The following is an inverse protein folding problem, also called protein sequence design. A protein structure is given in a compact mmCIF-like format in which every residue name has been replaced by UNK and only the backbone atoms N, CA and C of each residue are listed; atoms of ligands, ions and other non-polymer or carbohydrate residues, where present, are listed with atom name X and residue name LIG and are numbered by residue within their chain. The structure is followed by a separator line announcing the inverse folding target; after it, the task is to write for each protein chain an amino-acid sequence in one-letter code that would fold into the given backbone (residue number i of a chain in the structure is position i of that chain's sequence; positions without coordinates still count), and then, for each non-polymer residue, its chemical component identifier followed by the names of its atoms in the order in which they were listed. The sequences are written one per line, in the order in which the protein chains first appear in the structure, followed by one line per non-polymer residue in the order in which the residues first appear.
data_IF_877506845063
#
_entry.id   IF_877506845063
#
_cell.length_a   1.000
_cell.length_b   1.000
_cell.length_c   1.000
_cell.angle_alpha   90.00
_cell.angle_beta   90.00
_cell.angle_gamma   90.00
#
_symmetry.space_group_name_H-M   'P 1'
#
loop_
_entity.id
_entity.type
_entity.pdbx_description
1 polymer ?
#
# COMPACT_ATOMS: atom_id res chain seq x y z
N UNK A 1 -17.60 -12.59 -5.85
CA UNK A 1 -17.46 -11.30 -5.34
C UNK A 1 -16.66 -10.70 -6.40
N UNK A 2 -15.79 -10.69 -6.80
CA UNK A 2 -14.73 -9.97 -7.64
C UNK A 2 -15.15 -9.69 -8.76
N UNK A 3 -15.82 -10.72 -9.66
CA UNK A 3 -16.41 -11.35 -11.07
C UNK A 3 -17.75 -9.88 -11.07
N UNK A 4 -18.47 -10.03 -10.20
CA UNK A 4 -20.07 -9.28 -10.22
C UNK A 4 -19.36 -8.03 -9.56
N UNK A 5 -18.51 -7.80 -8.82
CA UNK A 5 -17.95 -6.05 -8.79
C UNK A 5 -17.72 -5.63 -9.96
N UNK A 6 -16.72 -6.11 -10.58
CA UNK A 6 -15.96 -5.71 -11.83
C UNK A 6 -17.26 -5.74 -13.00
N UNK A 7 -18.00 -7.04 -13.35
CA UNK A 7 -19.08 -6.65 -14.16
C UNK A 7 -20.29 -5.28 -13.86
N UNK A 8 -20.53 -5.09 -12.28
CA UNK A 8 -21.54 -3.85 -11.94
C UNK A 8 -20.79 -2.32 -12.22
N UNK A 9 -19.53 -2.74 -12.03
CA UNK A 9 -18.53 -1.53 -12.48
C UNK A 9 -18.50 -1.13 -14.01
N UNK A 10 -18.71 -2.00 -14.45
CA UNK A 10 -18.16 -2.04 -16.04
C UNK A 10 -16.47 -2.00 -16.35
N UNK A 11 -15.84 -2.89 -15.85
CA UNK A 11 -14.48 -2.88 -15.57
C UNK A 11 -14.43 -3.88 -16.89
N UNK A 12 -13.21 -3.43 -17.45
CA UNK A 12 -12.46 -4.05 -18.45
C UNK A 12 -11.54 -5.23 -18.09
N UNK A 13 -11.17 -4.52 -16.62
CA UNK A 13 -9.84 -6.08 -16.59
C UNK A 13 -10.24 -6.18 -15.15
N UNK A 14 -10.29 -7.54 -15.16
CA UNK A 14 -10.49 -7.89 -13.50
C UNK A 14 -9.46 -7.94 -12.63
N UNK A 15 -9.53 -7.63 -11.09
CA UNK A 15 -8.20 -7.69 -10.59
C UNK A 15 -8.01 -8.84 -10.27
N UNK A 16 -6.94 -9.47 -9.56
CA UNK A 16 -6.10 -10.48 -9.11
C UNK A 16 -6.17 -10.91 -8.46
N UNK A 17 -7.12 -11.94 -7.32
CA UNK A 17 -6.61 -12.19 -6.34
C UNK A 17 -5.71 -13.27 -6.24
N UNK A 18 -4.56 -13.24 -4.98
CA UNK A 18 -3.58 -13.89 -4.90
C UNK A 18 -4.02 -14.61 -3.19
N UNK A 19 -3.11 -15.92 -3.11
CA UNK A 19 -3.73 -16.21 -1.86
C UNK A 19 -2.64 -15.49 -0.60
N UNK A 20 -3.44 -15.86 0.23
CA UNK A 20 -3.27 -15.14 1.73
C UNK A 20 -1.55 -15.58 1.79
N UNK A 21 -0.99 -14.46 2.43
CA UNK A 21 0.48 -14.77 3.14
C UNK A 21 1.26 -13.65 4.26
N UNK A 22 2.23 -14.23 4.85
CA UNK A 22 2.23 -13.74 6.19
C UNK A 22 2.88 -11.99 5.45
N UNK A 23 2.82 -11.28 6.78
CA UNK A 23 2.74 -9.52 6.62
C UNK A 23 3.98 -9.47 5.90
N UNK A 24 5.29 -9.90 7.03
CA UNK A 24 6.28 -9.66 6.35
C UNK A 24 6.78 -9.92 5.10
N UNK A 25 6.36 -11.23 4.47
CA UNK A 25 6.60 -11.31 2.88
C UNK A 25 5.71 -10.48 2.29
N UNK A 26 4.35 -9.84 2.24
CA UNK A 26 3.89 -8.83 1.87
C UNK A 26 4.94 -7.55 1.84
N UNK A 27 5.72 -7.04 2.69
CA UNK A 27 6.59 -6.37 2.37
C UNK A 27 7.40 -6.17 1.73
N UNK A 28 8.21 -7.54 1.78
CA UNK A 28 9.57 -8.31 0.97
C UNK A 28 8.38 -8.04 -0.54
N UNK A 29 7.82 -8.48 -0.85
CA UNK A 29 7.10 -8.43 -2.36
C UNK A 29 6.82 -7.17 -2.73
N UNK A 30 6.34 -6.12 -2.19
CA UNK A 30 6.15 -4.54 -2.07
C UNK A 30 7.68 -4.05 -2.60
N UNK A 31 8.17 -4.32 -1.90
CA UNK A 31 9.93 -3.85 -2.26
C UNK A 31 10.26 -4.13 -3.44
N UNK A 32 10.01 -5.45 -3.79
CA UNK A 32 10.63 -6.12 -5.19
C UNK A 32 9.65 -5.21 -6.17
N UNK A 33 8.09 -5.21 -5.67
CA UNK A 33 7.65 -4.85 -7.01
C UNK A 33 7.82 -3.10 -7.12
N UNK A 34 8.14 -2.67 -6.28
CA UNK A 34 9.34 -0.97 -5.96
C UNK A 34 7.73 -0.10 -6.14
N UNK A 35 8.44 0.97 -6.54
CA UNK A 35 7.37 2.36 -6.21
C UNK A 35 6.76 2.72 -4.93
N UNK A 36 6.09 3.04 -4.47
CA UNK A 36 5.47 3.80 -3.37
C UNK A 36 4.68 2.94 -2.10
N UNK A 37 5.27 2.05 -1.47
CA UNK A 37 4.51 1.59 -0.71
C UNK A 37 3.67 2.58 0.59
N UNK A 38 2.44 2.37 0.75
CA UNK A 38 1.93 2.90 1.86
C UNK A 38 0.97 1.95 2.84
N UNK A 39 1.44 2.26 4.43
CA UNK A 39 0.77 1.34 5.07
C UNK A 39 -0.39 2.96 5.56
N UNK A 40 -1.40 2.60 5.57
CA UNK A 40 -2.64 3.09 6.73
C UNK A 40 -2.63 2.78 7.91
N UNK A 41 -1.94 3.64 8.75
CA UNK A 41 -1.80 3.18 10.45
C UNK A 41 -2.28 4.53 11.29
N UNK A 42 -3.25 4.33 12.30
CA UNK A 42 -3.93 5.10 12.87
C UNK A 42 -3.15 5.93 13.69
N UNK A 43 -2.07 5.68 14.08
CA UNK A 43 -1.12 6.67 14.83
C UNK A 43 -0.24 7.17 13.54
N UNK A 44 0.06 7.25 12.80
CA UNK A 44 0.69 8.18 11.96
C UNK A 44 0.29 9.52 12.06
N UNK A 45 1.33 10.53 12.25
CA UNK A 45 0.80 11.81 12.62
C UNK A 45 1.61 12.94 12.04
N UNK A 46 2.53 12.90 11.21
CA UNK A 46 3.88 13.37 10.13
C UNK A 46 2.73 13.56 8.80
N UNK A 47 2.70 12.49 8.08
CA UNK A 47 1.80 12.62 6.85
C UNK A 47 0.38 11.98 6.39
N UNK A 48 0.17 12.93 6.05
CA UNK A 48 -1.04 12.84 5.52
C UNK A 48 -1.26 12.35 4.19
N UNK A 49 -2.55 11.61 3.79
CA UNK A 49 -2.57 11.14 2.45
C UNK A 49 -3.26 12.19 2.02
N UNK A 50 -3.96 13.60 1.72
CA UNK A 50 -4.10 14.98 1.21
C UNK A 50 -2.56 15.36 0.82
N UNK A 51 -1.77 15.67 1.68
CA UNK A 51 -0.31 16.20 1.13
C UNK A 51 0.77 15.32 0.47
N UNK A 52 0.49 13.87 0.91
CA UNK A 52 1.23 12.67 0.06
C UNK A 52 0.30 12.82 -1.43
N UNK A 53 -0.94 12.91 -1.90
CA UNK A 53 -1.07 13.05 -3.23
C UNK A 53 -1.25 14.20 -3.58
N UNK A 54 -0.80 15.36 -3.11
CA UNK A 54 -0.23 16.35 -4.08
C UNK A 54 0.90 16.50 -3.94
N UNK A 55 1.92 16.60 -3.74
CA UNK A 55 3.52 16.81 -3.74
C UNK A 55 4.06 15.42 -2.95
N UNK A 56 5.26 15.53 -3.71
CA UNK A 56 6.13 14.31 -3.70
C UNK A 56 6.74 14.42 -2.57
N UNK A 57 7.29 12.98 -1.42
CA UNK A 57 7.80 13.06 -0.26
C UNK A 57 9.27 13.65 -0.57
N UNK A 58 10.15 14.34 0.26
CA UNK A 58 12.01 14.26 0.25
C UNK A 58 11.97 13.14 -0.34
N UNK A 59 12.89 13.63 -1.35
CA UNK A 59 13.85 12.24 -1.94
C UNK A 59 13.01 11.64 -2.83
N UNK A 60 11.82 11.80 -3.61
CA UNK A 60 10.99 11.35 -4.12
C UNK A 60 10.88 12.20 -6.05
N UNK A 61 10.72 13.70 -5.51
CA UNK A 61 10.67 14.14 -6.36
C UNK A 61 10.65 14.00 -7.64
N UNK A 62 11.88 13.04 -8.04
CA UNK A 62 12.26 12.70 -9.55
C UNK A 62 11.70 11.66 -9.74
N UNK A 63 11.06 10.98 -9.12
CA UNK A 63 10.10 9.60 -9.36
C UNK A 63 8.50 9.84 -8.88
N UNK A 64 8.03 10.90 -8.66
CA UNK A 64 6.70 11.05 -8.84
C UNK A 64 6.10 12.10 -9.53
N UNK A 65 4.62 11.53 -9.94
CA UNK A 65 3.70 10.42 -9.42
C UNK A 65 4.76 8.96 -9.70
N UNK A 66 4.24 7.94 -8.79
CA UNK A 66 4.62 6.73 -8.52
C UNK A 66 4.20 5.82 -9.82
N UNK A 67 4.69 5.21 -10.50
CA UNK A 67 3.74 4.20 -11.19
C UNK A 67 3.31 3.08 -10.66
N UNK A 68 3.96 3.15 -9.76
CA UNK A 68 3.50 1.62 -8.40
C UNK A 68 2.86 1.91 -7.79
N UNK A 69 1.75 1.83 -6.74
CA UNK A 69 1.27 1.46 -5.44
C UNK A 69 1.40 0.07 -5.01
N UNK A 70 2.08 0.43 -3.81
CA UNK A 70 1.13 -0.75 -3.14
C UNK A 70 0.62 -0.36 -1.91
N UNK A 71 -0.62 -0.74 -1.47
CA UNK A 71 -1.26 0.05 -0.36
C UNK A 71 -1.53 -1.05 0.91
N UNK A 72 -1.06 -0.95 2.02
CA UNK A 72 -1.65 -1.67 3.23
C UNK A 72 -2.43 -1.24 4.21
N UNK A 73 -3.43 -2.05 4.41
CA UNK A 73 -4.75 -1.43 5.57
C UNK A 73 -4.92 -3.37 6.32
N UNK A 74 -4.42 -2.63 7.78
CA UNK A 74 -4.62 -3.33 8.70
C UNK A 74 -6.21 -4.21 9.27
N UNK A 75 -5.98 -5.26 10.03
CA UNK A 75 -7.29 -5.39 10.20
C UNK A 75 -8.04 -4.71 11.81
N UNK A 76 -9.08 -4.64 11.82
CA UNK A 76 -9.86 -4.25 13.11
C UNK A 76 -9.34 -3.30 14.18
N UNK A 77 -8.28 -4.10 13.97
CA UNK A 77 -7.47 -3.51 15.37
C UNK A 77 -6.57 -2.64 15.10
N UNK A 78 -5.95 -2.38 13.46
CA UNK A 78 -5.21 -1.74 13.07
C UNK A 78 -3.40 -2.77 13.24
N UNK A 79 -2.71 -2.15 13.00
CA UNK A 79 -0.96 -2.30 12.86
C UNK A 79 -0.45 -2.43 14.29
N UNK A 80 0.33 -3.52 14.58
CA UNK A 80 1.12 -2.97 15.72
C UNK A 80 2.36 -2.57 15.46
N UNK A 81 2.89 -1.85 16.18
CA UNK A 81 4.09 -0.80 16.30
C UNK A 81 5.20 -1.96 16.01
N UNK A 82 5.25 -3.10 16.60
CA UNK A 82 6.16 -4.12 15.61
C UNK A 82 6.14 -4.70 14.45
N UNK A 83 4.44 -4.42 14.16
CA UNK A 83 4.50 -4.47 12.39
C UNK A 83 4.69 -3.43 11.59
N UNK A 84 4.64 -2.43 11.98
CA UNK A 84 5.26 -0.99 11.27
C UNK A 84 6.82 -1.18 11.43
N UNK A 85 7.36 -1.44 12.47
CA UNK A 85 8.63 -2.03 12.63
C UNK A 85 9.04 -2.23 11.71
N UNK A 86 8.68 -3.77 11.91
CA UNK A 86 8.79 -4.61 10.42
C UNK A 86 8.64 -3.90 9.15
N UNK A 87 7.83 -3.32 8.77
CA UNK A 87 7.94 -2.90 7.68
C UNK A 87 8.81 -1.70 6.90
N UNK A 88 9.40 -0.76 8.27
CA UNK A 88 10.46 -0.20 7.75
C UNK A 88 11.40 -0.57 7.69
N UNK A 89 11.88 -1.60 7.73
CA UNK A 89 13.07 -2.62 7.36
C UNK A 89 13.07 -3.06 5.58
N UNK A 90 11.83 -2.39 4.80
CA UNK A 90 11.80 -2.81 3.31
C UNK A 90 11.72 -1.41 2.78
N UNK A 91 11.52 -0.74 3.42
CA UNK A 91 11.89 0.86 2.56
C UNK A 91 13.17 1.50 2.43
#
# INVERSE_FOLDING_TARGET
IIQEAAEQCRRGRKPALRPAILFARACEEARQAGGLSLILWEEEQQLSMRTLLREAPPGREQAWPPFTINLFIGPEGGFTPDEIAIAQRYD
#
